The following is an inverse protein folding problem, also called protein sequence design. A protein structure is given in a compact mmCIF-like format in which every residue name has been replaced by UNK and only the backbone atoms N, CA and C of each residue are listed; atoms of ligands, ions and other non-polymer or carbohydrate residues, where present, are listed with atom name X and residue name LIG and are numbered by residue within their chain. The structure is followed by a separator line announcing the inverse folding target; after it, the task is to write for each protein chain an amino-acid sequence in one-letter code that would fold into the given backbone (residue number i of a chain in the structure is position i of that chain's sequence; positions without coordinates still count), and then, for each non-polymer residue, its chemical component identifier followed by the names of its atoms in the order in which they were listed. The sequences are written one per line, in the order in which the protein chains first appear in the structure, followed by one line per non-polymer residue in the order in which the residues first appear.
data_IF_398882710012
#
_entry.id   IF_398882710012
#
_cell.length_a   1.000
_cell.length_b   1.000
_cell.length_c   1.000
_cell.angle_alpha   90.00
_cell.angle_beta   90.00
_cell.angle_gamma   90.00
#
_symmetry.space_group_name_H-M   'P 1'
#
loop_
_entity.id
_entity.type
_entity.pdbx_description
1 polymer ?
#
# COMPACT_ATOMS: atom_id res chain seq x y z
N UNK A 1 1.51 1.70 1.71
CA UNK A 1 3.06 2.24 1.62
C UNK A 1 2.80 3.05 3.34
N UNK A 2 3.57 2.39 4.21
CA UNK A 2 3.52 2.72 5.44
C UNK A 2 5.35 3.61 5.49
N UNK A 3 6.53 3.42 5.70
CA UNK A 3 7.92 3.21 5.97
C UNK A 3 8.78 2.43 4.79
N UNK A 4 9.89 2.90 4.81
CA UNK A 4 11.08 1.62 4.58
C UNK A 4 12.30 2.16 5.29
N UNK A 5 13.41 1.41 5.52
CA UNK A 5 14.60 1.46 6.01
C UNK A 5 15.82 1.02 5.32
N UNK A 6 16.52 1.08 5.71
CA UNK A 6 18.23 0.90 4.99
C UNK A 6 17.89 1.12 3.53
N UNK A 7 17.80 1.94 2.78
CA UNK A 7 17.55 2.49 1.67
C UNK A 7 18.77 3.62 1.18
N UNK A 8 19.98 2.30 1.13
CA UNK A 8 21.51 3.09 0.81
C UNK A 8 21.39 2.71 -0.25
N UNK A 9 22.32 4.40 -1.15
CA UNK A 9 23.34 4.25 -2.46
C UNK A 9 24.56 3.85 -2.48
N UNK A 10 25.07 3.76 -2.80
CA UNK A 10 26.53 3.34 -3.12
C UNK A 10 27.59 4.40 -3.55
N UNK A 11 26.77 5.67 -4.27
CA UNK A 11 27.04 6.82 -4.24
C UNK A 11 27.10 7.78 -3.38
N UNK A 12 27.70 9.07 -3.73
CA UNK A 12 27.59 10.00 -2.49
C UNK A 12 26.62 10.70 -2.14
N UNK A 13 26.18 11.57 -0.74
CA UNK A 13 24.86 11.93 -0.84
C UNK A 13 23.59 11.13 -0.19
N UNK A 14 22.95 11.97 0.77
CA UNK A 14 21.50 11.07 0.52
C UNK A 14 20.46 10.76 0.14
N UNK A 15 20.18 10.19 -0.07
CA UNK A 15 18.69 9.75 -0.85
C UNK A 15 17.33 10.73 -0.73
N UNK A 16 16.68 10.86 -2.05
CA UNK A 16 15.19 11.48 -1.25
C UNK A 16 14.61 10.71 -1.99
N UNK A 17 14.17 9.61 -1.05
CA UNK A 17 13.15 8.54 -1.80
C UNK A 17 11.80 8.62 -1.91
N UNK A 18 11.14 7.92 -2.88
CA UNK A 18 10.06 7.53 -3.25
C UNK A 18 9.56 6.32 -3.93
N UNK A 19 8.46 5.76 -3.70
CA UNK A 19 7.69 4.60 -4.35
C UNK A 19 6.73 4.66 -5.48
N UNK A 20 7.26 3.80 -6.14
CA UNK A 20 5.99 3.62 -7.49
C UNK A 20 5.81 2.01 -6.83
N UNK A 21 4.36 1.87 -7.36
CA UNK A 21 3.54 1.20 -6.95
C UNK A 21 2.98 0.63 -8.33
N UNK A 22 3.17 -0.56 -8.94
CA UNK A 22 3.18 -0.68 -10.26
C UNK A 22 2.32 -2.44 -10.40
N UNK A 23 0.92 -2.35 -11.02
CA UNK A 23 0.21 -3.57 -11.40
C UNK A 23 0.27 -4.12 -12.90
N UNK A 24 0.98 -5.11 -13.19
CA UNK A 24 1.62 -6.02 -14.52
C UNK A 24 0.77 -6.97 -14.60
N UNK A 25 -0.02 -7.27 -15.83
CA UNK A 25 -0.96 -7.83 -15.67
C UNK A 25 -2.14 -7.56 -17.21
N UNK A 26 -2.85 -7.93 -17.69
CA UNK A 26 -3.66 -8.03 -18.75
C UNK A 26 -3.79 -5.92 -18.85
N UNK A 27 -4.27 -5.53 -20.00
CA UNK A 27 -3.94 -4.32 -20.17
C UNK A 27 -4.87 -3.60 -18.96
N UNK A 28 -6.31 -4.21 -18.73
CA UNK A 28 -7.28 -3.82 -17.97
C UNK A 28 -7.20 -3.49 -16.23
N UNK A 29 -5.82 -4.52 -15.99
CA UNK A 29 -5.11 -4.45 -14.48
C UNK A 29 -4.24 -3.71 -14.17
N UNK A 30 -3.63 -3.22 -15.91
CA UNK A 30 -2.48 -2.21 -15.62
C UNK A 30 -2.82 -1.16 -15.15
N UNK A 31 -2.10 -0.91 -13.66
CA UNK A 31 -1.82 0.80 -12.85
C UNK A 31 -1.08 1.18 -12.45
N UNK A 32 -0.46 1.90 -12.05
CA UNK A 32 0.57 3.17 -11.20
C UNK A 32 0.33 4.07 -10.43
N UNK A 33 0.67 3.76 -9.55
CA UNK A 33 0.76 5.00 -8.39
C UNK A 33 2.28 5.18 -7.59
N UNK A 34 2.48 6.96 -7.59
CA UNK A 34 3.59 7.21 -6.92
C UNK A 34 3.24 7.71 -5.70
N UNK A 35 3.97 7.54 -4.30
CA UNK A 35 4.10 8.20 -2.96
C UNK A 35 4.72 9.73 -3.21
N UNK A 36 4.27 10.57 -2.56
CA UNK A 36 5.57 12.12 -2.09
C UNK A 36 6.57 11.46 -1.92
N UNK A 37 7.74 12.51 -2.47
CA UNK A 37 9.10 12.20 -2.29
C UNK A 37 9.51 12.56 -0.61
N UNK A 38 10.42 11.86 -0.02
CA UNK A 38 11.14 12.04 1.41
C UNK A 38 12.40 12.76 0.97
N UNK A 39 12.29 14.46 1.65
CA UNK A 39 13.86 14.79 1.48
C UNK A 39 14.85 14.19 1.93
N UNK A 40 15.88 13.86 1.46
CA UNK A 40 17.22 13.63 2.49
C UNK A 40 17.26 12.49 3.75
N UNK A 41 15.91 11.52 3.08
CA UNK A 41 15.43 10.70 3.90
C UNK A 41 15.89 9.32 3.41
N UNK A 42 17.42 8.65 3.42
CA UNK A 42 17.45 7.17 2.94
C UNK A 42 17.19 5.96 4.21
N UNK A 43 17.24 6.54 5.15
CA UNK A 43 17.81 5.82 6.57
C UNK A 43 16.51 4.69 6.90
N UNK A 44 15.50 5.68 7.29
CA UNK A 44 14.10 5.74 7.83
C UNK A 44 12.98 6.34 7.11
N UNK A 45 12.49 6.70 5.93
CA UNK A 45 11.27 7.27 5.37
C UNK A 45 10.15 6.68 5.50
N UNK A 46 9.12 7.86 6.30
CA UNK A 46 7.63 7.54 6.56
C UNK A 46 6.96 8.00 4.98
N UNK A 47 5.91 7.50 4.55
CA UNK A 47 5.02 7.91 3.66
C UNK A 47 3.51 7.70 4.43
N UNK A 48 2.68 6.61 4.78
CA UNK A 48 1.67 6.85 5.20
C UNK A 48 0.73 7.19 4.31
N UNK A 49 1.01 6.53 2.97
CA UNK A 49 -0.22 6.68 2.16
C UNK A 49 -0.42 5.24 1.55
N UNK A 50 -1.57 6.12 0.93
CA UNK A 50 -2.51 4.30 0.88
C UNK A 50 -3.33 4.74 -0.37
N UNK A 51 -3.04 3.32 -1.19
CA UNK A 51 -3.74 3.17 -2.68
C UNK A 51 -5.25 2.55 -2.44
N UNK A 52 -6.06 2.28 -3.53
CA UNK A 52 -6.74 1.49 -3.66
C UNK A 52 -7.02 1.26 -5.01
N UNK A 53 -7.46 -0.37 -5.51
CA UNK A 53 -7.29 -0.40 -6.70
C UNK A 53 -7.99 -1.73 -6.71
N UNK A 54 -8.39 -2.53 -8.33
CA UNK A 54 -9.92 -3.30 -8.18
C UNK A 54 -8.69 -3.89 -9.28
N UNK A 55 -8.33 -5.35 -8.93
CA UNK A 55 -7.86 -6.53 -10.41
C UNK A 55 -8.74 -7.36 -10.26
N UNK A 56 -8.72 -7.76 -11.74
CA UNK A 56 -9.85 -8.62 -12.08
C UNK A 56 -9.46 -10.00 -12.33
N UNK A 57 -8.38 -10.10 -13.16
CA UNK A 57 -7.72 -11.40 -13.46
C UNK A 57 -6.51 -11.67 -12.24
N UNK A 58 -6.43 -11.83 -10.84
CA UNK A 58 -5.10 -11.17 -10.12
C UNK A 58 -4.69 -13.06 -10.96
N UNK A 59 -5.19 -13.81 -11.56
CA UNK A 59 -3.69 -15.02 -11.95
C UNK A 59 -2.58 -15.11 -12.97
N UNK A 60 -2.71 -13.19 -13.39
CA UNK A 60 -1.89 -13.15 -14.39
C UNK A 60 -1.55 -11.72 -13.85
N UNK A 61 -1.76 -11.41 -12.74
CA UNK A 61 -1.18 -9.73 -12.23
C UNK A 61 -0.14 -10.32 -11.58
N UNK A 62 0.54 -9.34 -11.04
CA UNK A 62 1.95 -9.17 -9.93
C UNK A 62 1.98 -7.67 -9.76
N UNK A 63 2.02 -7.16 -8.41
CA UNK A 63 2.49 -5.75 -7.83
C UNK A 63 4.23 -5.98 -7.99
N UNK A 64 4.23 -5.09 -8.35
CA UNK A 64 5.62 -4.55 -8.24
C UNK A 64 5.89 -2.97 -7.13
N UNK A 65 7.07 -2.95 -6.40
CA UNK A 65 7.42 -2.30 -5.62
C UNK A 65 8.57 -1.34 -6.47
N UNK A 66 8.78 -0.19 -7.04
CA UNK A 66 10.09 0.23 -7.01
C UNK A 66 10.20 1.15 -6.11
N UNK A 67 11.29 1.40 -5.41
CA UNK A 67 11.99 2.52 -4.77
C UNK A 67 13.14 3.21 -5.58
N UNK A 68 12.75 4.63 -5.94
CA UNK A 68 13.42 5.27 -6.42
C UNK A 68 13.65 6.45 -5.91
N UNK A 69 14.14 7.64 -6.07
CA UNK A 69 14.90 8.58 -5.61
C UNK A 69 15.20 9.61 -6.04
N UNK A 70 14.91 10.97 -6.24
CA UNK A 70 15.10 12.14 -6.49
C UNK A 70 16.91 12.73 -6.94
N UNK A 71 17.43 13.05 -7.55
CA UNK A 71 18.46 13.45 -7.66
C UNK A 71 18.68 14.89 -7.19
N UNK A 72 20.33 15.55 -7.21
CA UNK A 72 19.82 17.46 -7.29
C UNK A 72 19.24 17.72 -8.36
N UNK A 73 19.28 17.09 -9.48
CA UNK A 73 18.22 17.84 -10.70
C UNK A 73 16.66 18.04 -10.71
N UNK A 74 16.36 16.37 -9.71
CA UNK A 74 14.97 16.38 -9.82
C UNK A 74 14.81 14.83 -10.93
N UNK A 75 15.35 13.89 -11.07
CA UNK A 75 15.41 13.28 -12.08
C UNK A 75 14.87 12.15 -11.32
N UNK A 76 14.36 11.38 -11.67
CA UNK A 76 14.65 9.72 -10.86
C UNK A 76 15.10 8.62 -11.03
N UNK A 77 15.51 8.72 -10.04
CA UNK A 77 16.70 7.22 -10.64
C UNK A 77 16.20 6.03 -9.73
N UNK A 78 16.35 4.92 -10.12
CA UNK A 78 16.19 3.70 -9.87
C UNK A 78 16.89 3.38 -8.49
N UNK A 79 16.79 2.71 -7.37
CA UNK A 79 17.25 1.96 -6.48
C UNK A 79 16.77 0.96 -5.71
N UNK A 80 15.89 0.43 -5.66
CA UNK A 80 15.38 -1.03 -5.78
C UNK A 80 14.11 -1.39 -5.95
N UNK A 81 13.46 -3.00 -5.35
CA UNK A 81 12.92 -3.24 -6.37
C UNK A 81 12.17 -4.57 -5.60
N UNK A 82 10.61 -4.74 -5.43
CA UNK A 82 10.51 -6.30 -5.13
C UNK A 82 8.70 -6.79 -5.76
N UNK A 83 8.93 -7.84 -6.34
CA UNK A 83 7.57 -7.98 -7.63
C UNK A 83 6.90 -9.20 -6.80
N UNK A 84 6.08 -9.44 -6.65
CA UNK A 84 5.37 -10.71 -5.92
C UNK A 84 4.07 -10.74 -6.88
N UNK A 85 3.54 -12.01 -7.02
CA UNK A 85 2.26 -12.32 -7.85
C UNK A 85 0.97 -12.05 -6.66
N UNK A 86 0.04 -11.29 -7.65
CA UNK A 86 -1.01 -10.70 -6.53
C UNK A 86 -2.04 -11.93 -5.41
N UNK A 87 -1.72 -13.35 -6.03
CA UNK A 87 -2.13 -14.48 -5.08
C UNK A 87 -1.25 -14.70 -3.95
N UNK A 88 0.08 -14.69 -4.16
CA UNK A 88 0.86 -15.08 -3.12
C UNK A 88 1.25 -13.48 -1.69
N UNK A 89 -0.05 -12.28 -2.32
CA UNK A 89 0.10 -11.77 -0.82
C UNK A 89 -0.61 -12.17 -0.17
N UNK A 90 -0.05 -11.80 1.38
CA UNK A 90 -0.47 -11.57 2.38
C UNK A 90 -1.11 -10.48 3.31
N UNK A 91 -2.43 -10.53 3.69
CA UNK A 91 -2.81 -9.25 4.19
C UNK A 91 -2.29 -8.82 5.54
N UNK A 92 -2.57 -7.78 6.33
CA UNK A 92 -2.08 -7.14 7.29
C UNK A 92 -0.63 -6.59 7.06
N UNK A 93 0.09 -6.11 8.04
CA UNK A 93 1.34 -5.93 8.44
C UNK A 93 2.42 -7.00 7.40
N UNK A 94 2.97 -6.23 6.64
CA UNK A 94 4.21 -6.88 6.19
C UNK A 94 5.48 -6.11 5.71
N UNK A 95 6.42 -6.86 6.22
CA UNK A 95 8.02 -6.20 5.53
C UNK A 95 8.30 -6.78 4.75
N UNK A 96 8.60 -6.56 3.55
CA UNK A 96 9.01 -6.44 1.88
C UNK A 96 10.29 -6.35 1.94
N UNK A 97 11.26 -7.31 1.56
CA UNK A 97 12.93 -7.62 1.55
C UNK A 97 12.76 -7.12 0.19
N UNK A 98 14.17 -5.92 0.15
CA UNK A 98 14.31 -4.96 -1.24
C UNK A 98 15.29 -5.68 -1.97
N UNK A 99 15.09 -5.71 -3.18
CA UNK A 99 16.37 -6.10 -4.30
C UNK A 99 16.78 -5.36 -5.18
N UNK A 100 18.15 -5.01 -5.93
CA UNK A 100 18.74 -4.15 -6.65
C UNK A 100 18.15 -4.43 -8.30
N UNK A 101 18.97 -4.02 -9.51
CA UNK A 101 18.34 -3.55 -10.60
C UNK A 101 18.68 -5.20 -11.01
N UNK A 102 19.95 -5.77 -10.45
CA UNK A 102 20.37 -7.19 -10.98
C UNK A 102 19.31 -8.76 -9.88
N UNK A 103 18.72 -8.24 -9.03
CA UNK A 103 17.23 -8.89 -8.32
C UNK A 103 18.15 -9.40 -7.53
N UNK A 104 19.18 -9.51 -6.55
CA UNK A 104 20.00 -9.35 -5.27
C UNK A 104 19.80 -8.83 -4.63
N UNK A 105 19.48 -9.78 -3.58
CA UNK A 105 19.04 -8.93 -1.81
C UNK A 105 19.71 -7.99 -1.52
N UNK A 106 19.12 -6.81 -1.09
CA UNK A 106 20.02 -5.63 -0.51
C UNK A 106 19.62 -5.70 1.10
N UNK A 107 20.99 -5.75 1.83
CA UNK A 107 20.79 -5.88 3.36
C UNK A 107 20.32 -5.33 3.82
N UNK A 108 19.43 -5.36 4.93
CA UNK A 108 18.31 -4.82 6.02
C UNK A 108 17.42 -4.05 5.15
N UNK A 109 17.78 -3.69 3.86
CA UNK A 109 16.62 -2.86 2.69
C UNK A 109 14.95 -3.32 3.41
N UNK A 110 13.77 -2.51 3.38
CA UNK A 110 12.92 -3.51 3.48
C UNK A 110 11.94 -2.27 3.28
N UNK A 111 10.80 -2.46 2.74
CA UNK A 111 9.46 -1.80 2.55
C UNK A 111 8.76 -2.27 3.92
N UNK A 112 8.17 -1.47 4.74
CA UNK A 112 6.79 -1.86 5.39
C UNK A 112 5.92 -1.57 4.54
N UNK A 113 4.73 -2.11 4.65
CA UNK A 113 3.33 -2.44 3.97
C UNK A 113 2.52 -2.65 5.08
N UNK A 114 1.36 -2.07 4.82
CA UNK A 114 -0.15 -3.09 5.36
C UNK A 114 -0.52 -3.46 3.67
N UNK A 115 -1.15 -4.63 3.88
CA UNK A 115 -2.18 -4.88 2.66
C UNK A 115 -3.00 -5.43 3.66
N UNK A 116 -4.25 -4.99 2.58
CA UNK A 116 -6.10 -5.32 2.90
C UNK A 116 -5.98 -6.32 1.84
N UNK A 117 -6.86 -7.59 1.64
CA UNK A 117 -7.16 -7.55 0.23
C UNK A 117 -8.93 -8.39 0.98
N UNK A 118 -9.51 -7.80 -0.01
CA UNK A 118 -10.96 -8.06 -0.27
C UNK A 118 -11.74 -8.58 -1.59
N UNK A 119 -11.70 -9.91 -1.47
CA UNK A 119 -12.64 -10.84 -2.58
C UNK A 119 -13.69 -10.59 -2.76
N UNK A 120 -14.42 -9.96 -4.08
CA UNK A 120 -15.55 -10.10 -4.50
C UNK A 120 -15.89 -11.01 -5.39
N UNK A 121 -16.88 -12.07 -5.17
CA UNK A 121 -17.57 -12.81 -5.99
C UNK A 121 -18.30 -11.85 -6.78
N UNK A 122 -18.33 -11.93 -8.33
CA UNK A 122 -18.84 -11.68 -9.14
C UNK A 122 -20.27 -12.78 -9.29
N UNK A 123 -21.62 -12.84 -9.45
CA UNK A 123 -22.44 -14.03 -9.45
C UNK A 123 -22.69 -13.65 -10.81
N UNK A 124 -22.35 -14.33 -11.93
CA UNK A 124 -23.05 -14.32 -12.99
C UNK A 124 -23.87 -14.32 -13.06
N UNK A 125 -24.75 -13.00 -13.66
CA UNK A 125 -26.44 -13.51 -13.56
C UNK A 125 -26.50 -14.05 -15.13
N UNK A 126 -27.42 -15.48 -15.16
CA UNK A 126 -27.36 -15.86 -16.10
C UNK A 126 -28.56 -15.09 -17.14
N UNK A 127 -28.53 -14.73 -17.79
CA UNK A 127 -29.37 -14.61 -18.14
C UNK A 127 -29.90 -15.50 -19.14
N UNK A 128 -30.68 -16.75 -18.72
CA UNK A 128 -31.27 -17.63 -20.01
C UNK A 128 -32.44 -16.56 -20.30
N UNK A 129 -33.21 -16.58 -21.66
CA UNK A 129 -33.85 -16.02 -22.42
C UNK A 129 -35.18 -16.98 -22.61
N UNK A 130 -34.98 -18.28 -21.98
CA UNK A 130 -36.60 -19.75 -21.81
C UNK A 130 -36.53 -20.06 -20.86
N UNK A 131 -37.42 -20.37 -20.19
CA UNK A 131 -38.17 -21.41 -19.49
C UNK A 131 -38.00 -22.43 -20.06
N UNK A 132 -37.58 -24.10 -19.11
CA UNK A 132 -38.70 -25.18 -19.53
C UNK A 132 -38.45 -26.10 -18.32
N UNK A 133 -39.59 -25.55 -17.76
CA UNK A 133 -40.09 -27.61 -17.10
C UNK A 133 -39.10 -28.63 -16.35
N UNK A 134 -39.66 -28.44 -14.92
CA UNK A 134 -39.36 -29.74 -14.89
C UNK A 134 -38.51 -31.18 -15.45
N UNK A 135 -37.41 -31.20 -15.02
CA UNK A 135 -37.12 -32.74 -14.96
C UNK A 135 -35.86 -32.93 -13.95
N UNK A 136 -35.80 -34.25 -12.90
CA UNK A 136 -34.52 -34.25 -12.24
C UNK A 136 -33.37 -35.25 -13.31
N UNK A 137 -31.99 -34.85 -12.81
CA UNK A 137 -30.98 -35.37 -12.60
C UNK A 137 -29.84 -34.93 -13.06
N UNK A 138 -29.24 -35.16 -11.74
CA UNK A 138 -27.08 -35.18 -12.09
C UNK A 138 -26.85 -34.19 -11.35
N UNK A 139 -26.31 -34.08 -10.27
CA UNK A 139 -25.18 -33.42 -9.53
C UNK A 139 -23.81 -33.52 -10.61
N UNK A 140 -23.49 -33.04 -11.41
CA UNK A 140 -22.51 -32.64 -12.44
C UNK A 140 -22.24 -31.20 -11.58
N UNK A 141 -21.31 -31.59 -10.63
CA UNK A 141 -20.48 -30.13 -9.79
C UNK A 141 -19.69 -29.17 -10.96
N UNK A 142 -20.47 -28.54 -10.84
CA UNK A 142 -20.78 -26.96 -11.97
C UNK A 142 -19.20 -26.44 -11.75
N UNK A 143 -18.37 -26.46 -12.40
CA UNK A 143 -17.20 -25.45 -11.92
C UNK A 143 -17.78 -24.05 -12.56
N UNK A 144 -18.12 -23.30 -11.87
CA UNK A 144 -18.55 -21.90 -12.53
C UNK A 144 -17.27 -21.32 -12.48
N UNK A 145 -16.69 -20.91 -13.68
CA UNK A 145 -15.64 -19.39 -13.79
C UNK A 145 -15.91 -18.85 -13.17
N UNK A 146 -15.51 -18.53 -11.24
CA UNK A 146 -15.74 -17.62 -10.67
C UNK A 146 -14.67 -16.43 -10.93
N UNK A 147 -14.86 -15.18 -11.49
CA UNK A 147 -13.92 -14.37 -11.63
C UNK A 147 -13.68 -13.59 -10.03
N UNK A 148 -12.65 -13.95 -9.52
CA UNK A 148 -12.33 -13.70 -7.61
C UNK A 148 -11.46 -11.97 -8.47
N UNK A 149 -12.59 -10.62 -8.00
CA UNK A 149 -12.13 -9.83 -8.16
C UNK A 149 -11.05 -9.40 -7.08
N UNK A 150 -10.02 -8.64 -6.97
CA UNK A 150 -9.34 -8.54 -5.46
C UNK A 150 -9.55 -6.78 -5.38
N UNK A 151 -10.18 -6.40 -4.16
CA UNK A 151 -9.32 -5.06 -3.76
C UNK A 151 -8.43 -4.85 -2.71
N UNK A 152 -7.85 -4.14 -3.58
CA UNK A 152 -5.98 -3.96 -2.29
C UNK A 152 -5.75 -2.81 -1.66
N UNK A 153 -5.65 -2.69 -0.53
CA UNK A 153 -5.61 -1.81 0.12
C UNK A 153 -4.26 -1.69 1.07
N UNK A 154 -3.76 -0.61 1.25
CA UNK A 154 -2.76 -0.27 2.56
C UNK A 154 -3.13 0.41 3.43
N UNK A 155 -3.57 0.27 4.41
CA UNK A 155 -4.44 0.82 5.20
C UNK A 155 -3.39 1.05 6.30
N UNK A 156 -3.33 2.49 6.72
CA UNK A 156 -2.32 2.86 8.34
C UNK A 156 -3.09 3.11 9.56
N UNK A 157 -5.01 3.40 9.23
CA UNK A 157 -5.53 4.02 10.57
C UNK A 157 -5.77 3.35 11.39
N UNK A 158 -5.72 1.96 11.71
CA UNK A 158 -5.60 1.22 12.26
C UNK A 158 -4.73 0.91 13.68
N UNK A 159 -3.48 1.53 13.21
CA UNK A 159 -2.51 1.94 14.29
C UNK A 159 -2.43 2.61 15.35
N UNK A 160 -3.09 3.99 15.49
CA UNK A 160 -3.47 5.01 16.13
C UNK A 160 -4.57 4.29 17.52
N UNK A 161 -5.52 4.06 16.78
CA UNK A 161 -6.46 3.36 17.22
C UNK A 161 -6.05 2.28 18.84
N UNK A 162 -5.45 1.25 18.19
CA UNK A 162 -4.75 0.30 18.83
C UNK A 162 -3.92 0.17 19.73
N UNK A 163 -3.02 1.52 19.41
CA UNK A 163 -1.65 1.45 20.16
C UNK A 163 -2.22 2.74 21.60
N UNK A 164 -3.58 3.49 21.80
CA UNK A 164 -4.09 4.33 22.40
C UNK A 164 -4.73 3.53 23.14
N UNK A 165 -5.59 2.15 22.99
CA UNK A 165 -5.96 1.48 23.46
C UNK A 165 -5.81 0.51 24.29
N UNK A 166 -4.18 -0.01 23.90
CA UNK A 166 -3.61 -0.92 25.29
C UNK A 166 -2.56 -0.01 25.89
N UNK A 167 -2.97 0.69 26.63
CA UNK A 167 -2.41 1.38 28.26
C UNK A 167 -2.77 0.91 28.99
N UNK A 168 -2.01 -0.25 29.92
CA UNK A 168 -2.71 -0.29 31.20
C UNK A 168 -1.90 0.44 31.93
N UNK A 169 -2.70 0.92 33.12
CA UNK A 169 -2.32 1.70 33.95
C UNK A 169 -2.21 3.63 33.93
N UNK A 170 -3.69 3.89 34.57
CA UNK A 170 -3.30 5.47 34.11
C UNK A 170 -2.37 6.34 34.99
N UNK A 171 -2.30 7.28 34.44
CA UNK A 171 -2.42 8.88 35.11
C UNK A 171 -2.42 9.53 34.07
N UNK A 172 -3.12 10.71 34.55
CA UNK A 172 -3.70 11.80 33.44
C UNK A 172 -2.50 12.92 33.74
N UNK A 173 -1.06 12.62 32.73
CA UNK A 173 -0.47 13.53 32.49
C UNK A 173 -0.73 15.07 31.63
N UNK A 174 -1.48 16.59 32.05
CA UNK A 174 -1.37 17.25 31.34
C UNK A 174 -0.28 17.85 30.53
N UNK A 175 -0.46 18.28 29.67
CA UNK A 175 0.46 19.31 29.06
C UNK A 175 2.41 18.97 28.18
N UNK A 176 1.88 18.40 27.08
CA UNK A 176 2.71 18.70 26.14
C UNK A 176 2.87 17.90 24.83
N UNK A 177 1.79 17.46 23.87
CA UNK A 177 2.09 17.00 22.67
C UNK A 177 2.86 17.58 21.60
N UNK A 178 3.65 16.80 21.43
CA UNK A 178 5.03 17.45 20.60
C UNK A 178 4.83 17.47 19.17
N UNK A 179 3.44 16.34 18.85
CA UNK A 179 2.92 16.25 18.29
C UNK A 179 1.75 16.79 17.07
N UNK A 180 1.55 18.22 17.82
CA UNK A 180 0.80 19.04 17.02
C UNK A 180 0.63 19.41 15.44
N UNK A 181 0.39 19.16 14.46
CA UNK A 181 0.78 18.99 13.31
C UNK A 181 0.52 20.70 12.91
N UNK A 182 1.68 21.05 12.07
CA UNK A 182 1.83 22.42 11.99
C UNK A 182 0.64 23.46 11.16
N UNK A 183 -0.48 22.43 10.76
CA UNK A 183 -1.97 22.89 10.46
C UNK A 183 -2.64 23.47 11.83
N UNK A 184 -2.54 22.62 12.71
CA UNK A 184 -2.84 23.31 14.05
C UNK A 184 -2.54 24.49 14.80
N UNK A 185 -1.03 24.97 14.68
CA UNK A 185 -0.45 25.87 14.92
C UNK A 185 -1.21 26.78 14.61
N UNK A 186 -1.59 26.89 13.27
CA UNK A 186 -1.69 27.98 12.33
C UNK A 186 -3.55 28.35 12.50
N UNK A 187 -4.25 27.86 13.25
CA UNK A 187 -5.58 27.90 13.38
C UNK A 187 -5.80 28.36 14.79
N UNK A 188 -4.95 28.35 15.89
CA UNK A 188 -5.16 28.98 17.08
C UNK A 188 -4.54 30.14 17.01
N UNK A 189 -3.36 30.33 16.15
CA UNK A 189 -2.95 31.75 16.37
C UNK A 189 -3.79 32.84 15.59
N UNK A 190 -4.49 32.32 14.47
CA UNK A 190 -5.16 33.28 14.08
C UNK A 190 -6.95 33.55 14.62
N UNK A 191 -7.18 32.21 15.48
CA UNK A 191 -8.29 32.46 16.56
C UNK A 191 -7.70 33.86 17.94
N UNK A 192 -6.37 34.02 18.12
CA UNK A 192 -5.97 34.81 19.35
C UNK A 192 -5.50 36.57 18.65
N UNK A 193 -5.23 36.44 17.53
CA UNK A 193 -5.21 37.25 16.63
C UNK A 193 -6.77 38.60 16.52
N UNK A 194 -7.69 37.74 16.52
CA UNK A 194 -9.19 38.59 16.35
C UNK A 194 -9.37 39.00 17.43
N UNK A 195 -9.17 38.59 18.62
CA UNK A 195 -9.81 38.78 20.26
C UNK A 195 -9.09 39.62 20.78
N UNK A 196 -8.33 40.88 20.14
CA UNK A 196 -7.81 42.09 20.57
C UNK A 196 -8.10 43.31 20.06
#
# INVERSE_FOLDING_TARGET
IIAARHLMKTSKGIVSPFIEVEFVGAEYDCYHFKTSTKEDNGLNPVWKESFRWTVYNPELAIIRFVVKYEDMFGDPNFLAQAAYPITCLRTGYRSISLKNEFSEELELSCLLVHIDIQKHSQEVINHNPNPPSESLTNDQQRVGDETDVLSIQTNHELLCREALERRPGGTMVNDSNPYTSPLKKRIRRLRDDAAT
#
